data_IF_087879209866
#
_entry.id   IF_087879209866
#
_cell.length_a   1.000
_cell.length_b   1.000
_cell.length_c   1.000
_cell.angle_alpha   90.00
_cell.angle_beta   90.00
_cell.angle_gamma   90.00
#
_symmetry.space_group_name_H-M   'P 1'
#
loop_
_entity.id
_entity.type
_entity.pdbx_description
1 polymer ?
#
# COMPACT_ATOMS: atom_id res chain seq x y z
N UNK A 1 44.13 19.17 6.84
CA UNK A 1 42.73 19.68 6.38
C UNK A 1 42.37 19.31 5.13
N UNK A 2 41.31 18.19 5.03
CA UNK A 2 40.64 17.43 3.86
C UNK A 2 38.90 17.75 4.27
N UNK A 3 38.54 18.08 4.14
CA UNK A 3 37.45 18.16 2.73
C UNK A 3 36.35 17.05 2.74
N UNK A 4 35.89 16.85 2.36
CA UNK A 4 34.62 17.84 2.79
C UNK A 4 32.69 16.92 2.63
N UNK A 5 31.58 17.75 2.94
CA UNK A 5 30.84 16.78 2.93
C UNK A 5 30.42 15.97 1.54
N UNK A 6 29.72 14.99 1.43
CA UNK A 6 28.77 14.75 1.02
C UNK A 6 27.56 13.39 1.30
N UNK A 7 26.38 13.80 1.66
CA UNK A 7 25.40 13.23 2.37
C UNK A 7 24.68 12.91 0.99
N UNK A 8 24.37 11.35 1.08
CA UNK A 8 23.69 10.92 -0.09
C UNK A 8 21.60 11.19 0.69
N UNK A 9 21.46 12.39 -0.13
CA UNK A 9 20.33 12.60 -0.50
C UNK A 9 19.98 11.33 -1.65
N UNK A 10 18.57 10.08 -0.56
CA UNK A 10 17.99 9.44 -1.97
C UNK A 10 16.88 10.08 -2.01
N UNK A 11 17.19 10.83 -3.39
CA UNK A 11 15.87 11.39 -4.29
C UNK A 11 14.38 10.21 -4.30
N UNK A 12 13.36 10.73 -4.04
CA UNK A 12 12.21 9.73 -4.70
C UNK A 12 12.46 9.74 -6.44
N UNK A 13 12.13 8.10 -6.17
CA UNK A 13 11.80 8.03 -7.81
C UNK A 13 10.41 8.36 -8.34
N UNK A 14 10.07 9.33 -9.24
CA UNK A 14 8.86 9.32 -10.00
C UNK A 14 8.73 8.70 -10.66
N UNK A 15 7.86 7.52 -10.18
CA UNK A 15 6.98 6.58 -11.28
C UNK A 15 5.84 7.55 -11.62
N UNK A 16 6.39 7.99 -13.19
CA UNK A 16 5.67 8.67 -14.02
C UNK A 16 5.42 7.34 -15.27
N UNK A 17 4.34 6.78 -15.24
CA UNK A 17 4.01 5.84 -16.22
C UNK A 17 2.61 6.22 -17.34
N UNK A 18 3.07 6.23 -18.39
CA UNK A 18 2.02 7.19 -19.44
C UNK A 18 2.08 6.25 -20.62
N UNK A 19 1.40 5.11 -20.47
CA UNK A 19 0.84 4.39 -21.68
C UNK A 19 -0.64 4.03 -21.48
N UNK A 20 -1.49 4.65 -22.43
CA UNK A 20 -1.87 4.44 -23.66
C UNK A 20 -2.59 2.69 -23.55
N UNK A 21 -3.80 2.83 -23.57
CA UNK A 21 -4.56 1.85 -24.51
C UNK A 21 -4.02 0.49 -24.78
N UNK A 22 -4.02 -0.55 -24.29
CA UNK A 22 -3.90 -1.91 -25.03
C UNK A 22 -4.08 -2.80 -23.86
N UNK A 23 -5.45 -3.25 -24.54
CA UNK A 23 -6.39 -4.04 -23.31
C UNK A 23 -5.68 -5.33 -22.42
N UNK A 24 -5.05 -4.52 -21.55
CA UNK A 24 -4.55 -5.57 -20.33
C UNK A 24 -5.56 -5.68 -19.11
N UNK A 25 -6.10 -6.81 -18.57
CA UNK A 25 -6.88 -6.89 -17.75
C UNK A 25 -6.79 -5.96 -16.08
N UNK A 26 -7.49 -5.39 -15.62
CA UNK A 26 -6.31 -4.81 -14.29
C UNK A 26 -7.18 -5.67 -13.26
N UNK A 27 -6.18 -5.95 -11.90
CA UNK A 27 -6.47 -6.54 -10.95
C UNK A 27 -6.68 -5.69 -9.75
N UNK A 28 -8.00 -5.47 -9.04
CA UNK A 28 -8.14 -5.58 -7.69
C UNK A 28 -7.87 -5.80 -7.05
N UNK A 29 -7.27 -5.73 -5.58
CA UNK A 29 -7.41 -6.51 -4.45
C UNK A 29 -7.70 -5.66 -3.43
N UNK A 30 -8.35 -6.56 -2.65
CA UNK A 30 -9.25 -6.07 -1.42
C UNK A 30 -8.39 -6.56 -0.39
N UNK A 31 -7.83 -5.39 0.79
CA UNK A 31 -7.22 -6.24 1.74
C UNK A 31 -7.51 -5.87 3.70
N UNK A 32 -7.62 -6.32 4.58
CA UNK A 32 -7.68 -6.02 5.63
C UNK A 32 -6.62 -6.01 6.28
N UNK A 33 -5.90 -4.38 6.79
CA UNK A 33 -4.80 -4.30 7.88
C UNK A 33 -5.27 -3.67 8.92
N UNK A 34 -4.88 -4.47 9.91
CA UNK A 34 -5.14 -4.68 11.33
C UNK A 34 -3.60 -3.93 11.85
N UNK A 35 -3.75 -3.00 12.81
CA UNK A 35 -2.96 -1.64 13.20
C UNK A 35 -2.30 -2.80 14.71
N UNK A 36 -1.06 -2.99 14.70
CA UNK A 36 -0.18 -2.98 15.73
C UNK A 36 -0.92 -2.36 17.16
N UNK A 37 -0.97 -0.91 16.74
CA UNK A 37 -1.82 -0.12 17.24
C UNK A 37 -2.71 0.45 17.56
N UNK A 38 -3.45 0.62 17.81
CA UNK A 38 -5.03 1.54 17.49
C UNK A 38 -5.01 3.16 17.09
N UNK A 39 -3.49 3.66 17.80
CA UNK A 39 -3.60 5.26 18.14
C UNK A 39 -2.51 5.59 16.62
N UNK A 40 -2.01 4.73 16.15
CA UNK A 40 -1.12 4.68 14.84
C UNK A 40 -2.28 4.50 13.00
N UNK A 41 -3.18 4.15 13.67
CA UNK A 41 -4.33 3.75 12.90
C UNK A 41 -4.39 4.73 11.15
N UNK A 42 -4.53 5.77 11.40
CA UNK A 42 -4.64 6.62 10.76
C UNK A 42 -2.98 7.55 9.64
N UNK A 43 -2.15 7.24 10.65
CA UNK A 43 -0.48 7.38 10.01
C UNK A 43 -0.41 5.61 9.20
N UNK A 44 -0.88 4.64 9.36
CA UNK A 44 -0.87 3.82 8.72
C UNK A 44 -1.59 4.15 7.47
N UNK A 45 -3.08 4.49 7.41
CA UNK A 45 -3.75 4.91 6.63
C UNK A 45 -2.96 5.92 5.10
N UNK A 46 -2.62 6.86 5.88
CA UNK A 46 -1.18 7.92 5.01
C UNK A 46 -0.36 6.98 4.55
N UNK A 47 0.20 5.99 5.62
CA UNK A 47 1.47 5.28 4.40
C UNK A 47 0.81 4.03 3.43
N UNK A 48 0.14 3.78 3.42
CA UNK A 48 -1.03 2.84 2.62
C UNK A 48 -1.10 3.62 1.09
N UNK A 49 -1.99 4.97 1.63
CA UNK A 49 -1.97 6.03 0.18
C UNK A 49 -0.74 6.39 -0.68
N UNK A 50 0.76 6.03 -0.32
CA UNK A 50 1.40 6.40 -0.58
C UNK A 50 2.46 5.20 -1.24
N UNK A 51 1.59 3.80 -1.73
CA UNK A 51 1.89 3.02 -2.00
C UNK A 51 0.87 2.67 -3.58
N UNK A 52 2.13 2.10 -4.43
CA UNK A 52 1.70 2.89 -5.72
C UNK A 52 0.65 1.40 -6.33
N UNK A 53 -0.05 2.06 -6.71
CA UNK A 53 -1.77 1.38 -7.12
C UNK A 53 -2.89 1.43 -5.70
N UNK A 54 -2.35 2.21 -5.05
CA UNK A 54 -3.49 2.56 -4.07
C UNK A 54 -4.81 3.15 -4.64
N UNK A 55 -6.06 2.48 -4.67
CA UNK A 55 -7.51 2.89 -5.12
C UNK A 55 -8.39 3.56 -4.13
N UNK A 56 -8.56 2.51 -3.08
CA UNK A 56 -9.48 3.17 -2.05
C UNK A 56 -8.58 2.70 -0.54
N UNK A 57 -8.98 3.34 0.92
CA UNK A 57 -8.63 3.25 2.08
C UNK A 57 -9.73 3.69 2.79
N UNK A 58 -10.26 3.10 3.60
CA UNK A 58 -11.11 3.57 4.44
C UNK A 58 -11.04 2.87 6.44
N UNK A 59 -11.44 3.36 7.43
CA UNK A 59 -11.24 2.59 8.36
C UNK A 59 -12.59 2.51 8.98
N UNK A 60 -12.69 0.72 9.10
CA UNK A 60 -14.05 0.43 9.59
C UNK A 60 -13.94 -0.47 11.10
N UNK A 61 -14.80 -0.86 11.65
CA UNK A 61 -14.78 -1.60 12.85
C UNK A 61 -14.38 -2.92 12.40
N UNK A 62 -14.26 -3.18 13.41
CA UNK A 62 -13.24 -5.24 12.93
C UNK A 62 -13.80 -5.64 14.50
N UNK A 63 -13.14 -6.82 14.60
CA UNK A 63 -13.74 -7.56 15.69
C UNK A 63 -13.34 -7.21 17.18
N UNK A 64 -14.13 -7.34 18.25
CA UNK A 64 -13.79 -6.97 19.57
C UNK A 64 -13.82 -5.61 20.07
N UNK A 65 -14.36 -4.57 18.75
CA UNK A 65 -14.29 -2.79 19.61
C UNK A 65 -12.87 -2.65 18.61
N UNK A 66 -12.09 -3.09 18.08
CA UNK A 66 -11.20 -2.68 17.49
C UNK A 66 -11.33 -2.02 15.89
N UNK A 67 -10.40 -1.35 15.44
CA UNK A 67 -10.35 -0.69 13.99
C UNK A 67 -9.52 -1.62 13.10
N UNK A 68 -9.92 -1.14 12.09
CA UNK A 68 -8.88 -2.12 10.83
C UNK A 68 -9.10 -1.36 9.72
N UNK A 69 -8.40 -1.22 9.12
CA UNK A 69 -8.05 -0.55 7.61
C UNK A 69 -8.70 -1.23 6.05
N UNK A 70 -9.84 -1.31 5.81
CA UNK A 70 -10.21 -1.74 4.46
C UNK A 70 -9.46 -0.78 3.50
N UNK A 71 -8.56 -1.63 2.24
CA UNK A 71 -8.12 -0.91 1.26
C UNK A 71 -8.18 -1.77 -0.06
N UNK A 72 -7.83 -0.97 -0.93
CA UNK A 72 -7.87 -1.43 -2.40
C UNK A 72 -6.36 -1.16 -3.27
N UNK A 73 -6.38 -2.25 -3.73
CA UNK A 73 -5.34 -1.63 -4.51
C UNK A 73 -5.30 -2.15 -6.17
N UNK A 74 -4.66 -1.58 -7.05
CA UNK A 74 -5.27 -1.80 -8.74
C UNK A 74 -3.77 -2.16 -9.09
N UNK A 75 -3.68 -2.84 -9.80
CA UNK A 75 -2.36 -3.25 -10.93
C UNK A 75 -2.70 -3.73 -12.11
N UNK A 76 -1.95 -3.81 -13.05
CA UNK A 76 -2.17 -4.36 -14.53
C UNK A 76 -1.50 -5.85 -14.53
N UNK A 77 -3.04 -6.68 -15.02
CA UNK A 77 -2.48 -8.39 -14.66
C UNK A 77 -1.33 -8.65 -15.40
N UNK A 78 -0.62 -7.88 -15.98
CA UNK A 78 0.75 -7.89 -16.21
C UNK A 78 2.15 -7.64 -15.08
N UNK A 79 1.69 -7.55 -14.18
CA UNK A 79 2.15 -7.05 -13.06
C UNK A 79 1.81 -7.92 -12.05
N UNK A 80 2.91 -8.83 -11.48
CA UNK A 80 2.30 -9.72 -10.36
C UNK A 80 2.69 -8.94 -9.46
N UNK A 81 2.31 -8.01 -8.55
CA UNK A 81 1.95 -7.33 -7.20
C UNK A 81 1.90 -8.49 -6.00
N UNK A 82 2.67 -7.97 -4.95
CA UNK A 82 2.01 -8.97 -4.02
C UNK A 82 2.38 -7.43 -2.68
N UNK A 83 0.64 -7.64 -2.92
CA UNK A 83 0.49 -6.13 -1.67
C UNK A 83 0.12 -6.37 -0.63
N UNK A 84 0.05 -8.00 -0.17
CA UNK A 84 0.15 -8.63 1.42
C UNK A 84 1.58 -8.28 2.01
N UNK A 85 2.77 -8.86 0.74
CA UNK A 85 3.72 -9.01 1.65
C UNK A 85 4.48 -7.44 1.70
N UNK A 86 4.06 -6.51 0.36
CA UNK A 86 4.43 -5.57 1.04
C UNK A 86 4.21 -4.47 1.71
N UNK A 87 2.82 -4.37 2.30
CA UNK A 87 1.76 -3.97 3.40
C UNK A 87 2.32 -4.30 4.38
N UNK A 88 2.93 -5.65 4.59
CA UNK A 88 3.05 -6.69 6.02
C UNK A 88 4.42 -5.39 6.20
N UNK A 89 5.34 -5.03 5.41
CA UNK A 89 6.71 -4.58 5.66
C UNK A 89 6.59 -2.99 6.10
N UNK A 90 4.88 -2.38 6.72
CA UNK A 90 4.83 -1.18 7.46
C UNK A 90 4.89 -0.94 8.60
N UNK A 91 5.61 -0.22 9.17
CA UNK A 91 5.65 -0.45 10.39
C UNK A 91 4.47 0.05 11.20
N UNK A 92 4.21 -0.87 12.48
CA UNK A 92 2.61 -0.93 13.12
C UNK A 92 1.80 -1.57 12.44
N UNK A 93 2.00 -2.15 11.52
CA UNK A 93 0.86 -3.46 10.68
C UNK A 93 1.33 -4.46 11.31
N UNK A 94 0.08 -5.05 11.78
CA UNK A 94 0.41 -6.43 12.99
C UNK A 94 -0.21 -7.13 11.56
N UNK A 95 -1.34 -7.39 11.22
CA UNK A 95 -1.49 -8.15 10.23
C UNK A 95 -1.90 -7.66 8.87
N UNK A 96 -1.56 -8.30 7.73
CA UNK A 96 -2.79 -8.02 6.37
C UNK A 96 -3.44 -9.50 6.23
N UNK A 97 -4.94 -9.38 5.55
CA UNK A 97 -5.52 -10.28 5.23
C UNK A 97 -6.02 -10.23 3.77
N UNK A 98 -6.03 -10.56 2.72
CA UNK A 98 -6.23 -10.38 1.36
C UNK A 98 -7.86 -10.66 1.48
N UNK A 99 -8.52 -10.22 1.44
CA UNK A 99 -10.43 -10.52 1.27
C UNK A 99 -10.35 -11.11 0.14
N UNK A 100 -10.33 -9.97 -1.22
CA UNK A 100 -10.76 -10.73 -2.76
C UNK A 100 -9.37 -10.04 -3.62
N UNK A 101 -9.34 -10.72 -4.50
CA UNK A 101 -8.77 -10.67 -6.03
C UNK A 101 -9.47 -10.81 -6.65
N UNK A 102 -9.80 -9.45 -8.09
CA UNK A 102 -10.64 -9.71 -8.91
C UNK A 102 -10.08 -8.90 -10.31
N UNK A 103 -10.29 -9.53 -11.36
CA UNK A 103 -10.18 -9.21 -12.73
C UNK A 103 -11.14 -7.65 -12.83
N UNK A 104 -10.83 -6.29 -13.39
CA UNK A 104 -11.71 -5.31 -13.26
C UNK A 104 -11.59 -4.65 -14.51
#
# INVERSE_FOLDING_TARGET
MIAGKLGILMFAVPVVLKDRDSKMGKVLTLLTVVPENQGEIEKILEDLKKINGFNSGRIEDYVFGTKAIKVSFICDDSEARDFEEEISKIKGVSSVSVEEVGLI
#
